data_IF_778321091999
#
_entry.id   IF_778321091999
#
_cell.length_a   1.000
_cell.length_b   1.000
_cell.length_c   1.000
_cell.angle_alpha   90.00
_cell.angle_beta   90.00
_cell.angle_gamma   90.00
#
_symmetry.space_group_name_H-M   'P 1'
#
loop_
_entity.id
_entity.type
_entity.pdbx_description
1 polymer ?
#
# COMPACT_ATOMS: atom_id res chain seq x y z
N UNK A 1 -26.26 0.13 9.86
CA UNK A 1 -25.04 -0.12 9.70
C UNK A 1 -24.47 -0.27 8.26
N UNK A 2 -23.02 0.03 8.00
CA UNK A 2 -22.83 -0.55 6.59
C UNK A 2 -22.89 -1.39 5.72
N UNK A 3 -23.38 -1.71 4.75
CA UNK A 3 -23.22 -2.56 4.15
C UNK A 3 -21.94 -3.73 4.12
N UNK A 4 -22.10 -5.22 3.98
CA UNK A 4 -20.72 -5.64 3.58
C UNK A 4 -20.03 -4.81 2.16
N UNK A 5 -21.17 -4.56 1.20
CA UNK A 5 -20.23 -4.15 -0.27
C UNK A 5 -19.97 -2.56 -0.06
N UNK A 6 -20.37 -1.78 1.23
CA UNK A 6 -20.22 -0.31 1.11
C UNK A 6 -18.41 -0.61 2.20
N UNK A 7 -18.73 -1.45 3.65
CA UNK A 7 -17.12 -1.55 3.72
C UNK A 7 -15.67 -2.13 2.85
N UNK A 8 -16.49 -2.50 2.11
CA UNK A 8 -15.22 -3.29 0.90
C UNK A 8 -15.15 -2.14 -0.17
N UNK A 9 -16.15 -1.23 -0.32
CA UNK A 9 -16.07 -0.23 -1.20
C UNK A 9 -14.62 0.66 -0.55
N UNK A 10 -15.25 0.84 0.86
CA UNK A 10 -14.28 2.05 1.54
C UNK A 10 -12.97 1.52 1.74
N UNK A 11 -12.89 0.07 1.85
CA UNK A 11 -11.55 -0.54 1.98
C UNK A 11 -10.76 0.01 0.66
N UNK A 12 -10.90 -0.56 -0.66
CA UNK A 12 -10.38 -0.40 -1.86
C UNK A 12 -10.39 1.08 -2.46
N UNK A 13 -11.42 1.71 -1.66
CA UNK A 13 -10.89 3.30 -2.17
C UNK A 13 -10.10 3.95 -0.91
N UNK A 14 -10.15 3.51 0.13
CA UNK A 14 -8.97 3.95 0.79
C UNK A 14 -7.51 2.91 0.91
N UNK A 15 -7.77 1.63 0.35
CA UNK A 15 -6.27 1.26 0.26
C UNK A 15 -5.27 1.68 -1.10
N UNK A 16 -6.49 1.76 -2.24
CA UNK A 16 -5.74 1.68 -3.35
C UNK A 16 -4.70 3.00 -3.89
N UNK A 17 -5.27 4.46 -3.23
CA UNK A 17 -4.69 5.46 -3.16
C UNK A 17 -3.10 5.60 -2.22
N UNK A 18 -3.42 5.10 -1.23
CA UNK A 18 -2.06 4.77 -0.51
C UNK A 18 -0.76 3.91 -1.28
N UNK A 19 -1.43 3.03 -1.64
CA UNK A 19 -0.72 1.81 -2.41
C UNK A 19 0.05 2.36 -3.26
N UNK A 20 -0.41 3.54 -4.62
CA UNK A 20 -0.05 3.81 -5.66
C UNK A 20 0.57 5.23 -5.48
N UNK A 21 0.11 5.66 -3.93
CA UNK A 21 1.22 6.94 -3.68
C UNK A 21 2.74 6.68 -3.23
N UNK A 22 2.85 5.40 -2.42
CA UNK A 22 3.88 4.51 -1.76
C UNK A 22 4.55 3.89 -3.31
N UNK A 23 3.81 3.42 -4.24
CA UNK A 23 4.49 2.79 -5.65
C UNK A 23 5.18 4.55 -6.07
N UNK A 24 5.15 5.50 -6.04
CA UNK A 24 4.96 6.69 -6.73
C UNK A 24 6.71 7.30 -6.16
N UNK A 25 6.38 7.46 -4.56
CA UNK A 25 7.52 7.83 -3.73
C UNK A 25 8.55 6.52 -3.90
N UNK A 26 8.47 5.26 -4.46
CA UNK A 26 9.50 4.31 -4.67
C UNK A 26 10.39 5.18 -6.41
N UNK A 27 9.54 5.51 -6.68
CA UNK A 27 9.90 5.73 -8.38
C UNK A 27 10.69 7.21 -8.28
N UNK A 28 10.78 8.23 -7.03
CA UNK A 28 10.72 8.89 -6.87
C UNK A 28 12.63 8.91 -6.36
N UNK A 29 12.46 8.12 -5.60
CA UNK A 29 13.97 7.25 -4.92
C UNK A 29 14.24 6.98 -5.82
N UNK A 30 13.60 5.66 -6.83
CA UNK A 30 14.83 4.86 -7.84
C UNK A 30 15.25 6.54 -8.42
N UNK A 31 14.95 7.56 -9.62
CA UNK A 31 15.54 8.23 -9.81
C UNK A 31 16.65 8.87 -8.99
N UNK A 32 16.53 9.36 -7.98
CA UNK A 32 17.41 9.62 -6.90
C UNK A 32 18.30 8.82 -6.47
N UNK A 33 18.50 7.77 -6.91
CA UNK A 33 19.51 6.86 -5.97
C UNK A 33 20.60 7.08 -6.07
N UNK A 34 21.05 7.58 -5.07
CA UNK A 34 22.58 7.44 -5.09
C UNK A 34 23.37 7.41 -3.45
N UNK A 35 24.79 6.26 -3.62
CA UNK A 35 24.77 5.63 -2.51
C UNK A 35 24.96 6.53 -1.05
N UNK A 36 25.25 8.20 -0.98
CA UNK A 36 25.46 8.84 0.04
C UNK A 36 24.42 9.31 0.48
N UNK A 37 23.34 9.06 0.03
CA UNK A 37 21.91 9.69 0.25
C UNK A 37 21.07 8.33 0.66
N UNK A 38 21.24 7.24 0.91
CA UNK A 38 20.63 6.03 0.85
C UNK A 38 19.41 6.18 2.49
N UNK A 39 20.44 6.93 2.86
CA UNK A 39 19.44 7.25 4.82
C UNK A 39 18.66 8.04 4.72
N UNK A 40 18.85 9.15 3.80
CA UNK A 40 17.83 10.21 3.57
C UNK A 40 16.78 9.76 2.55
N UNK A 41 17.40 8.88 1.56
CA UNK A 41 16.10 8.53 0.71
C UNK A 41 14.97 7.26 1.78
N UNK A 42 15.43 6.45 2.22
CA UNK A 42 15.04 5.72 3.17
C UNK A 42 14.20 6.62 4.51
N UNK A 43 14.51 7.59 5.17
CA UNK A 43 14.13 8.34 5.99
C UNK A 43 12.40 9.13 4.78
N UNK A 44 12.87 10.02 3.82
CA UNK A 44 11.70 9.86 2.79
C UNK A 44 10.62 9.04 2.59
N UNK A 45 10.85 7.28 2.47
CA UNK A 45 9.87 6.59 2.31
C UNK A 45 8.86 6.16 3.40
N UNK A 46 9.59 6.44 5.05
CA UNK A 46 8.81 6.05 5.96
C UNK A 46 7.55 6.68 6.43
N UNK A 47 7.06 8.01 6.15
CA UNK A 47 5.90 8.44 6.16
C UNK A 47 4.38 7.66 4.96
N UNK A 48 5.05 7.24 4.12
CA UNK A 48 4.25 6.31 2.65
C UNK A 48 4.11 4.63 3.25
N UNK A 49 5.32 4.57 4.49
CA UNK A 49 5.06 3.08 4.93
C UNK A 49 3.97 3.46 5.67
N UNK A 50 4.07 4.13 7.10
CA UNK A 50 3.41 4.24 7.98
C UNK A 50 2.32 4.36 7.54
N UNK A 51 1.76 5.16 6.74
CA UNK A 51 0.36 5.05 5.74
C UNK A 51 -0.19 4.19 5.57
N UNK A 52 0.79 3.46 4.49
CA UNK A 52 0.06 2.42 3.69
C UNK A 52 -0.46 1.14 4.73
N UNK A 53 0.68 0.94 5.51
CA UNK A 53 0.61 -0.16 7.00
C UNK A 53 -0.52 0.45 7.89
N UNK A 54 -0.99 1.48 8.05
CA UNK A 54 -2.55 1.74 8.84
C UNK A 54 -3.19 1.29 7.66
N UNK A 55 -3.34 1.91 6.67
CA UNK A 55 -4.62 1.43 5.22
C UNK A 55 -4.64 -0.07 5.54
N UNK A 56 -3.57 -0.55 5.47
CA UNK A 56 -3.95 -2.07 5.12
C UNK A 56 -4.16 -3.26 6.10
N UNK A 57 -4.10 -2.85 7.29
CA UNK A 57 -4.73 -3.61 8.97
C UNK A 57 -5.90 -3.73 8.50
N UNK A 58 -6.80 -2.40 8.55
CA UNK A 58 -8.26 -2.38 7.75
C UNK A 58 -8.47 -3.22 6.53
N UNK A 59 -7.68 -3.43 5.90
CA UNK A 59 -8.32 -3.92 4.73
C UNK A 59 -8.27 -5.74 4.87
N UNK A 60 -7.50 -6.40 5.33
CA UNK A 60 -7.00 -7.66 5.63
C UNK A 60 -8.26 -8.53 6.64
N UNK A 61 -9.48 -7.93 7.08
CA UNK A 61 -10.34 -8.36 7.61
C UNK A 61 -11.87 -8.26 7.24
N UNK A 62 -11.12 -7.45 5.89
CA UNK A 62 -12.36 -7.80 4.95
C UNK A 62 -13.22 -9.24 3.89
N UNK A 63 -14.36 -9.74 4.20
CA UNK A 63 -14.83 -10.60 3.53
C UNK A 63 -14.72 -10.00 1.60
N UNK A 64 -14.34 -10.44 0.83
CA UNK A 64 -14.16 -10.32 -0.37
C UNK A 64 -15.25 -11.41 -1.28
N UNK A 65 -16.16 -11.17 -1.51
CA UNK A 65 -16.95 -12.27 -2.70
C UNK A 65 -16.23 -12.65 -3.78
N UNK A 66 -16.55 -13.84 -4.42
CA UNK A 66 -15.24 -14.90 -5.44
C UNK A 66 -15.32 -13.77 -6.30
N UNK A 67 -16.11 -13.28 -6.81
CA UNK A 67 -15.81 -12.57 -8.78
C UNK A 67 -14.64 -11.24 -8.20
N UNK A 68 -14.69 -10.57 -7.05
CA UNK A 68 -13.47 -9.82 -6.83
C UNK A 68 -12.68 -10.01 -6.33
N UNK A 69 -12.38 -11.56 -5.80
CA UNK A 69 -11.59 -12.49 -4.98
C UNK A 69 -10.05 -12.04 -5.93
N UNK A 70 -10.00 -12.30 -7.19
CA UNK A 70 -8.29 -12.22 -7.55
C UNK A 70 -8.28 -10.58 -7.58
N UNK A 71 -8.85 -9.55 -7.62
CA UNK A 71 -8.53 -8.26 -7.58
C UNK A 71 -8.04 -7.79 -5.94
N UNK A 72 -8.99 -8.41 -4.65
CA UNK A 72 -8.23 -8.42 -3.43
C UNK A 72 -6.82 -9.33 -3.34
N UNK A 73 -6.66 -10.13 -4.03
CA UNK A 73 -5.11 -10.92 -4.34
C UNK A 73 -3.78 -10.14 -4.76
N UNK A 74 -4.44 -9.26 -5.46
CA UNK A 74 -3.28 -8.67 -6.74
C UNK A 74 -3.32 -7.56 -5.77
N UNK A 75 -4.07 -6.80 -4.74
CA UNK A 75 -4.52 -5.79 -3.96
C UNK A 75 -3.32 -5.84 -2.67
N UNK A 76 -3.64 -6.74 -2.12
CA UNK A 76 -2.53 -7.98 -0.96
C UNK A 76 -1.24 -8.20 -1.42
N UNK A 77 -0.77 -8.70 -2.41
CA UNK A 77 -0.02 -8.95 -3.14
C UNK A 77 1.21 -7.89 -3.28
N UNK A 78 0.69 -6.67 -4.19
CA UNK A 78 1.21 -5.26 -3.99
C UNK A 78 1.66 -4.80 -2.70
N UNK A 79 0.29 -4.43 -1.57
CA UNK A 79 1.27 -3.74 -1.03
C UNK A 79 2.08 -4.41 0.08
N UNK A 80 1.76 -6.22 0.38
CA UNK A 80 2.99 -7.21 0.50
C UNK A 80 4.38 -6.67 0.22
N UNK A 81 4.43 -6.08 -1.22
CA UNK A 81 6.12 -6.22 -2.09
C UNK A 81 6.17 -4.60 -1.74
N UNK A 82 5.24 -3.65 -1.58
CA UNK A 82 5.52 -2.26 -1.53
C UNK A 82 6.29 -2.26 0.07
N UNK A 83 5.13 -2.58 0.76
CA UNK A 83 5.65 -2.63 2.65
C UNK A 83 7.26 -3.36 2.81
N UNK A 84 7.17 -4.50 1.81
CA UNK A 84 8.68 -5.00 1.62
C UNK A 84 9.94 -4.73 1.38
N UNK A 85 9.58 -3.81 0.27
CA UNK A 85 10.42 -2.60 -0.28
C UNK A 85 10.94 -1.48 0.59
N UNK A 86 10.21 -1.42 1.70
CA UNK A 86 10.42 -0.02 2.46
C UNK A 86 11.55 -0.87 3.42
N UNK A 87 11.35 -1.52 3.75
CA UNK A 87 12.91 -2.92 4.36
C UNK A 87 13.79 -2.90 3.79
N UNK A 88 14.21 -2.86 2.84
CA UNK A 88 15.71 -3.19 2.02
C UNK A 88 16.42 -2.60 1.98
#
# INVERSE_FOLDING_TARGET
MASSDEKLLEGITSLTPSLLTAMEAFEQVQRNMHPSRLAQLAEFLKPFEEELKQVSEGFDDLEFPEHVARFAEHLFSATTYSLRACNG
#
